data_IF_025679965955
#
_entry.id   IF_025679965955
#
_cell.length_a   1.000
_cell.length_b   1.000
_cell.length_c   1.000
_cell.angle_alpha   90.00
_cell.angle_beta   90.00
_cell.angle_gamma   90.00
#
_symmetry.space_group_name_H-M   'P 1'
#
loop_
_entity.id
_entity.type
_entity.pdbx_description
1 polymer ?
2 water ?
#
# COMPACT_ATOMS: atom_id res chain seq x y z
N UNK A 18 -7.50 -14.54 -15.00
CA UNK A 18 -7.48 -13.58 -16.14
C UNK A 18 -8.07 -12.23 -15.75
N UNK A 19 -9.21 -12.26 -15.05
CA UNK A 19 -9.85 -11.03 -14.61
C UNK A 19 -9.65 -10.86 -13.11
N UNK A 20 -9.27 -9.65 -12.70
CA UNK A 20 -9.07 -9.38 -11.28
C UNK A 20 -10.42 -9.12 -10.62
N UNK A 21 -10.72 -9.91 -9.60
CA UNK A 21 -11.97 -9.79 -8.87
C UNK A 21 -13.14 -9.83 -9.84
N UNK A 22 -12.97 -10.65 -10.88
CA UNK A 22 -13.99 -10.83 -11.90
C UNK A 22 -14.41 -9.61 -12.68
N UNK A 23 -13.57 -8.57 -12.72
CA UNK A 23 -13.94 -7.36 -13.43
C UNK A 23 -12.84 -6.56 -14.13
N UNK A 24 -11.71 -6.36 -13.46
CA UNK A 24 -10.63 -5.55 -14.04
C UNK A 24 -9.51 -6.31 -14.73
N UNK A 25 -8.90 -5.63 -15.70
CA UNK A 25 -7.79 -6.19 -16.46
C UNK A 25 -6.52 -5.44 -16.08
N UNK A 26 -5.39 -6.13 -16.09
CA UNK A 26 -4.11 -5.54 -15.76
C UNK A 26 -3.21 -5.36 -16.97
N UNK A 27 -3.59 -5.92 -18.11
CA UNK A 27 -2.74 -5.83 -19.30
C UNK A 27 -2.34 -4.41 -19.73
N UNK A 28 -3.08 -3.40 -19.31
CA UNK A 28 -2.73 -2.03 -19.67
C UNK A 28 -2.22 -1.23 -18.46
N UNK A 29 -1.98 -1.91 -17.35
CA UNK A 29 -1.48 -1.25 -16.15
C UNK A 29 0.04 -1.14 -16.27
N UNK A 30 0.57 0.05 -16.01
CA UNK A 30 2.00 0.28 -16.12
C UNK A 30 2.75 0.53 -14.81
N UNK A 31 3.88 -0.15 -14.65
CA UNK A 31 4.74 0.01 -13.48
C UNK A 31 5.98 0.72 -14.00
N UNK A 32 6.01 2.05 -13.84
CA UNK A 32 7.12 2.86 -14.34
C UNK A 32 8.37 2.86 -13.48
N UNK A 33 8.26 2.40 -12.24
CA UNK A 33 9.42 2.34 -11.36
C UNK A 33 10.19 1.08 -11.73
N UNK A 34 11.34 1.23 -12.41
CA UNK A 34 12.16 0.09 -12.84
C UNK A 34 12.55 -0.87 -11.72
N UNK A 35 12.70 -0.36 -10.50
CA UNK A 35 13.10 -1.21 -9.38
C UNK A 35 11.99 -2.12 -8.87
N UNK A 36 10.74 -1.83 -9.23
CA UNK A 36 9.63 -2.66 -8.77
C UNK A 36 8.96 -3.43 -9.90
N UNK A 37 9.10 -2.93 -11.12
CA UNK A 37 8.48 -3.56 -12.28
C UNK A 37 8.71 -5.07 -12.37
N UNK A 38 9.94 -5.54 -12.09
CA UNK A 38 10.17 -6.98 -12.18
C UNK A 38 9.49 -7.80 -11.09
N UNK A 39 9.08 -7.16 -10.01
CA UNK A 39 8.49 -7.90 -8.90
C UNK A 39 6.99 -7.73 -8.66
N UNK A 40 6.33 -6.89 -9.46
CA UNK A 40 4.89 -6.71 -9.31
C UNK A 40 4.23 -7.56 -10.38
N UNK A 41 3.55 -8.61 -9.94
CA UNK A 41 2.90 -9.52 -10.87
C UNK A 41 1.54 -9.01 -11.34
N UNK A 42 1.46 -8.74 -12.64
CA UNK A 42 0.24 -8.27 -13.26
C UNK A 42 -0.18 -9.29 -14.32
N UNK A 43 -0.03 -10.56 -13.98
CA UNK A 43 -0.39 -11.64 -14.89
C UNK A 43 -1.47 -12.52 -14.29
N UNK A 44 -2.34 -13.09 -15.14
CA UNK A 44 -3.44 -13.95 -14.71
C UNK A 44 -3.02 -15.20 -13.93
N UNK A 45 -3.61 -15.34 -12.74
CA UNK A 45 -3.38 -16.47 -11.85
C UNK A 45 -1.97 -17.04 -11.98
N UNK A 64 3.99 -12.40 -7.57
CA UNK A 64 3.58 -11.41 -6.57
C UNK A 64 2.31 -10.68 -7.00
N UNK A 65 1.16 -11.25 -6.66
CA UNK A 65 -0.12 -10.66 -7.00
C UNK A 65 -0.48 -9.59 -5.97
N UNK A 66 -0.23 -8.33 -6.33
CA UNK A 66 -0.49 -7.22 -5.42
C UNK A 66 -1.91 -7.10 -4.90
N UNK A 67 -2.90 -7.49 -5.69
CA UNK A 67 -4.28 -7.38 -5.23
C UNK A 67 -4.49 -8.42 -4.14
N UNK A 68 -3.96 -9.62 -4.36
CA UNK A 68 -4.07 -10.68 -3.37
C UNK A 68 -3.34 -10.25 -2.11
N UNK A 69 -2.19 -9.59 -2.29
CA UNK A 69 -1.41 -9.10 -1.15
C UNK A 69 -2.21 -8.04 -0.39
N UNK A 70 -2.84 -7.12 -1.12
CA UNK A 70 -3.62 -6.08 -0.47
C UNK A 70 -4.74 -6.73 0.35
N UNK A 71 -5.46 -7.67 -0.25
CA UNK A 71 -6.54 -8.35 0.45
C UNK A 71 -6.02 -8.96 1.75
N UNK A 72 -4.84 -9.59 1.69
CA UNK A 72 -4.25 -10.19 2.87
C UNK A 72 -3.99 -9.14 3.95
N UNK A 73 -3.47 -7.99 3.54
CA UNK A 73 -3.19 -6.90 4.47
C UNK A 73 -4.47 -6.36 5.10
N UNK A 74 -5.51 -6.21 4.28
CA UNK A 74 -6.79 -5.72 4.75
C UNK A 74 -7.40 -6.75 5.70
N UNK A 75 -7.23 -8.02 5.36
CA UNK A 75 -7.75 -9.13 6.16
C UNK A 75 -7.15 -9.13 7.57
N UNK A 76 -5.91 -8.64 7.69
CA UNK A 76 -5.22 -8.61 8.97
C UNK A 76 -5.32 -7.26 9.69
N UNK A 77 -6.18 -6.38 9.21
CA UNK A 77 -6.35 -5.07 9.82
C UNK A 77 -7.61 -5.00 10.69
N UNK A 78 -8.77 -4.87 10.05
CA UNK A 78 -10.01 -4.80 10.80
C UNK A 78 -11.23 -4.47 9.95
N UNK A 79 -12.13 -3.67 10.50
CA UNK A 79 -13.34 -3.29 9.78
C UNK A 79 -14.54 -4.12 10.18
N UNK A 80 -14.50 -4.68 11.38
CA UNK A 80 -15.58 -5.51 11.89
C UNK A 80 -16.95 -4.86 11.68
N UNK A 98 -16.52 -15.80 6.06
CA UNK A 98 -15.09 -15.96 6.31
C UNK A 98 -14.38 -14.61 6.26
N UNK A 99 -13.23 -14.52 6.91
CA UNK A 99 -12.46 -13.29 6.95
C UNK A 99 -11.88 -12.92 5.59
N UNK A 100 -11.67 -13.92 4.74
CA UNK A 100 -11.10 -13.68 3.42
C UNK A 100 -12.14 -13.08 2.48
N UNK A 101 -13.37 -13.58 2.55
CA UNK A 101 -14.44 -13.07 1.70
C UNK A 101 -14.71 -11.61 2.07
N UNK A 102 -14.65 -11.32 3.36
CA UNK A 102 -14.88 -9.98 3.88
C UNK A 102 -13.85 -9.01 3.29
N UNK A 103 -12.58 -9.37 3.43
CA UNK A 103 -11.48 -8.56 2.94
C UNK A 103 -11.57 -8.41 1.42
N UNK A 104 -12.00 -9.47 0.75
CA UNK A 104 -12.15 -9.46 -0.70
C UNK A 104 -13.19 -8.42 -1.10
N UNK A 105 -14.33 -8.42 -0.41
CA UNK A 105 -15.40 -7.48 -0.70
C UNK A 105 -15.02 -6.04 -0.41
N UNK A 106 -14.28 -5.82 0.67
CA UNK A 106 -13.83 -4.47 1.01
C UNK A 106 -12.91 -3.94 -0.10
N UNK A 107 -11.96 -4.76 -0.54
CA UNK A 107 -11.05 -4.32 -1.59
C UNK A 107 -11.78 -4.07 -2.90
N UNK A 108 -12.71 -4.95 -3.25
CA UNK A 108 -13.47 -4.79 -4.49
C UNK A 108 -14.27 -3.48 -4.49
N UNK A 109 -14.96 -3.19 -3.39
CA UNK A 109 -15.75 -1.96 -3.31
C UNK A 109 -14.82 -0.75 -3.34
N UNK A 110 -13.67 -0.86 -2.69
CA UNK A 110 -12.70 0.24 -2.67
C UNK A 110 -12.26 0.54 -4.11
N UNK A 111 -12.04 -0.51 -4.90
CA UNK A 111 -11.63 -0.35 -6.30
C UNK A 111 -12.72 0.35 -7.12
N UNK A 112 -13.97 -0.02 -6.89
CA UNK A 112 -15.08 0.63 -7.61
C UNK A 112 -15.10 2.12 -7.28
N UNK A 113 -14.87 2.44 -6.01
CA UNK A 113 -14.85 3.82 -5.56
C UNK A 113 -13.66 4.56 -6.20
N UNK A 114 -12.48 3.95 -6.15
CA UNK A 114 -11.29 4.56 -6.75
C UNK A 114 -11.53 4.88 -8.23
N UNK A 115 -12.14 3.94 -8.94
CA UNK A 115 -12.39 4.14 -10.37
C UNK A 115 -13.34 5.31 -10.61
N UNK A 116 -14.38 5.43 -9.79
CA UNK A 116 -15.34 6.52 -9.93
C UNK A 116 -14.71 7.87 -9.61
N UNK A 117 -13.89 7.91 -8.57
CA UNK A 117 -13.28 9.15 -8.15
C UNK A 117 -12.15 9.64 -9.04
N UNK A 118 -11.34 8.72 -9.55
CA UNK A 118 -10.20 9.09 -10.39
C UNK A 118 -10.47 8.94 -11.88
N UNK A 119 -11.41 8.06 -12.23
CA UNK A 119 -11.70 7.82 -13.63
C UNK A 119 -10.68 6.86 -14.22
N UNK A 120 -9.81 6.29 -13.38
CA UNK A 120 -8.78 5.37 -13.85
C UNK A 120 -8.95 3.94 -13.38
N UNK A 121 -8.23 3.03 -14.03
CA UNK A 121 -8.23 1.61 -13.66
C UNK A 121 -7.75 1.61 -12.20
N UNK A 122 -8.53 1.02 -11.28
CA UNK A 122 -8.17 0.98 -9.85
C UNK A 122 -6.85 0.29 -9.56
N UNK A 123 -6.53 -0.73 -10.35
CA UNK A 123 -5.29 -1.45 -10.17
C UNK A 123 -4.12 -0.53 -10.51
N UNK A 124 -4.30 0.34 -11.49
CA UNK A 124 -3.24 1.27 -11.87
C UNK A 124 -3.03 2.29 -10.75
N UNK A 125 -4.12 2.74 -10.13
CA UNK A 125 -4.00 3.71 -9.04
C UNK A 125 -3.29 3.04 -7.86
N UNK A 126 -3.60 1.77 -7.59
CA UNK A 126 -2.94 1.04 -6.50
C UNK A 126 -1.44 0.96 -6.76
N UNK A 127 -1.07 0.72 -8.01
CA UNK A 127 0.34 0.64 -8.37
C UNK A 127 1.04 1.97 -8.07
N UNK A 128 0.41 3.08 -8.41
CA UNK A 128 1.01 4.38 -8.14
C UNK A 128 1.15 4.59 -6.63
N UNK A 129 0.12 4.20 -5.89
CA UNK A 129 0.14 4.33 -4.43
C UNK A 129 1.29 3.52 -3.85
N UNK A 130 1.45 2.30 -4.36
CA UNK A 130 2.52 1.42 -3.90
C UNK A 130 3.88 2.01 -4.23
N UNK A 131 4.03 2.49 -5.46
CA UNK A 131 5.28 3.08 -5.91
C UNK A 131 5.65 4.31 -5.09
N UNK A 132 4.65 5.04 -4.62
CA UNK A 132 4.88 6.24 -3.82
C UNK A 132 5.08 5.92 -2.35
N UNK A 133 4.49 4.81 -1.90
CA UNK A 133 4.59 4.43 -0.49
C UNK A 133 5.68 3.41 -0.17
N UNK A 134 6.40 2.96 -1.19
CA UNK A 134 7.46 1.98 -0.98
C UNK A 134 8.79 2.69 -0.70
N UNK A 135 9.29 2.60 0.54
CA UNK A 135 10.56 3.26 0.85
C UNK A 135 11.71 2.60 0.09
N UNK A 136 12.66 3.41 -0.36
CA UNK A 136 13.80 2.89 -1.12
C UNK A 136 14.90 2.35 -0.21
N UNK A 137 14.78 2.62 1.08
CA UNK A 137 15.73 2.15 2.08
C UNK A 137 15.03 2.16 3.42
N UNK A 138 15.58 1.44 4.39
CA UNK A 138 14.98 1.38 5.71
C UNK A 138 16.07 1.47 6.77
N UNK A 139 15.71 1.24 8.03
CA UNK A 139 16.68 1.27 9.11
C UNK A 139 16.37 0.20 10.15
N UNK A 140 17.38 -0.13 10.95
CA UNK A 140 17.23 -1.12 12.00
C UNK A 140 17.70 -0.47 13.30
N UNK A 141 16.85 -0.52 14.33
CA UNK A 141 17.18 0.08 15.62
C UNK A 141 18.04 -0.83 16.47
N UNK A 142 18.92 -0.22 17.26
CA UNK A 142 19.81 -0.96 18.14
C UNK A 142 19.94 -0.20 19.46
N UNK A 143 18.95 -0.35 20.33
CA UNK A 143 18.94 0.33 21.62
C UNK A 143 19.83 -0.39 22.63
N UNK A 144 21.13 -0.13 22.56
CA UNK A 144 22.07 -0.75 23.48
C UNK A 144 22.48 0.26 24.55
N UNK A 145 22.54 -0.18 25.80
CA UNK A 145 22.90 0.71 26.88
C UNK A 145 21.71 1.56 27.29
N UNK A 146 21.85 2.88 27.16
CA UNK A 146 20.77 3.77 27.52
C UNK A 146 20.32 4.64 26.37
N UNK A 147 20.75 4.30 25.16
CA UNK A 147 20.39 5.06 23.97
C UNK A 147 20.12 4.14 22.79
N UNK A 148 19.05 4.43 22.05
CA UNK A 148 18.69 3.63 20.89
C UNK A 148 19.30 4.27 19.65
N UNK A 149 19.94 3.44 18.82
CA UNK A 149 20.58 3.94 17.61
C UNK A 149 19.88 3.49 16.34
N UNK A 150 20.02 4.29 15.29
CA UNK A 150 19.43 4.01 13.99
C UNK A 150 20.50 3.68 12.97
N UNK A 151 20.27 2.63 12.20
CA UNK A 151 21.23 2.22 11.19
C UNK A 151 20.50 1.98 9.88
N UNK A 152 20.97 2.61 8.81
CA UNK A 152 20.35 2.44 7.50
C UNK A 152 20.65 1.04 6.97
N UNK A 153 19.63 0.39 6.43
CA UNK A 153 19.79 -0.95 5.88
C UNK A 153 19.04 -1.15 4.57
N UNK A 154 19.45 -2.19 3.85
CA UNK A 154 18.84 -2.55 2.58
C UNK A 154 17.41 -3.02 2.83
N UNK A 155 16.52 -2.75 1.88
CA UNK A 155 15.15 -3.22 1.98
C UNK A 155 14.89 -3.89 0.63
N UNK A 156 14.48 -5.15 0.66
CA UNK A 156 14.24 -5.88 -0.57
C UNK A 156 13.03 -5.37 -1.34
N UNK A 157 12.96 -5.68 -2.65
CA UNK A 157 11.85 -5.25 -3.49
C UNK A 157 10.49 -5.71 -2.94
N UNK A 158 10.41 -6.97 -2.52
CA UNK A 158 9.15 -7.48 -1.99
C UNK A 158 8.81 -6.91 -0.62
N UNK A 159 9.82 -6.58 0.18
CA UNK A 159 9.52 -5.99 1.48
C UNK A 159 9.04 -4.55 1.28
N UNK A 160 9.55 -3.88 0.25
CA UNK A 160 9.15 -2.51 -0.06
C UNK A 160 7.66 -2.52 -0.34
N UNK A 161 7.22 -3.50 -1.12
CA UNK A 161 5.82 -3.65 -1.48
C UNK A 161 5.00 -3.99 -0.24
N UNK A 162 5.49 -4.95 0.54
CA UNK A 162 4.80 -5.37 1.75
C UNK A 162 4.62 -4.20 2.71
N UNK A 163 5.64 -3.36 2.83
CA UNK A 163 5.58 -2.20 3.72
C UNK A 163 4.52 -1.21 3.22
N UNK A 164 4.53 -0.94 1.92
CA UNK A 164 3.58 -0.02 1.32
C UNK A 164 2.13 -0.51 1.49
N UNK A 165 1.91 -1.79 1.21
CA UNK A 165 0.57 -2.35 1.32
C UNK A 165 0.10 -2.40 2.77
N UNK A 166 1.02 -2.73 3.68
CA UNK A 166 0.70 -2.80 5.10
C UNK A 166 0.29 -1.41 5.60
N UNK A 167 1.07 -0.40 5.24
CA UNK A 167 0.78 0.97 5.67
C UNK A 167 -0.51 1.52 5.05
N UNK A 168 -0.83 1.08 3.83
CA UNK A 168 -2.04 1.54 3.16
C UNK A 168 -3.25 0.96 3.92
N UNK A 169 -3.16 -0.32 4.26
CA UNK A 169 -4.24 -0.99 4.99
C UNK A 169 -4.36 -0.41 6.40
N UNK A 170 -3.22 -0.13 7.03
CA UNK A 170 -3.21 0.43 8.37
C UNK A 170 -3.83 1.82 8.36
N UNK A 171 -3.42 2.64 7.40
CA UNK A 171 -3.96 3.98 7.28
C UNK A 171 -5.47 3.94 7.06
N UNK A 172 -5.92 3.05 6.19
CA UNK A 172 -7.34 2.90 5.89
C UNK A 172 -8.11 2.44 7.13
N UNK A 173 -7.58 1.40 7.77
CA UNK A 173 -8.20 0.83 8.95
C UNK A 173 -8.34 1.87 10.05
N UNK A 174 -7.32 2.71 10.21
CA UNK A 174 -7.33 3.75 11.22
C UNK A 174 -8.37 4.83 10.94
N UNK A 175 -8.43 5.29 9.69
CA UNK A 175 -9.39 6.32 9.32
C UNK A 175 -10.81 5.82 9.51
N UNK A 176 -11.04 4.57 9.11
CA UNK A 176 -12.34 3.93 9.22
C UNK A 176 -12.83 3.91 10.67
N UNK A 177 -12.01 3.34 11.54
CA UNK A 177 -12.32 3.22 12.96
C UNK A 177 -12.70 4.54 13.62
N UNK A 178 -12.08 5.63 13.18
CA UNK A 178 -12.34 6.94 13.78
C UNK A 178 -13.17 7.95 13.01
N UNK A 179 -13.66 7.60 11.82
CA UNK A 179 -14.47 8.55 11.05
C UNK A 179 -15.76 7.90 10.60
N UNK A 180 -16.55 8.62 9.80
CA UNK A 180 -17.81 8.09 9.31
C UNK A 180 -17.69 7.52 7.90
N UNK A 181 -16.52 6.96 7.59
CA UNK A 181 -16.25 6.34 6.30
C UNK A 181 -16.23 4.83 6.48
N UNK A 182 -16.75 4.09 5.51
CA UNK A 182 -16.70 2.64 5.60
C UNK A 182 -15.24 2.27 5.32
N UNK A 183 -14.87 1.04 5.62
CA UNK A 183 -13.51 0.57 5.40
C UNK A 183 -13.15 0.75 3.91
N UNK A 184 -14.09 0.42 3.02
CA UNK A 184 -13.85 0.54 1.58
C UNK A 184 -13.58 1.98 1.15
N UNK A 185 -14.35 2.92 1.69
CA UNK A 185 -14.16 4.32 1.34
C UNK A 185 -12.82 4.85 1.87
N UNK A 186 -12.43 4.40 3.06
CA UNK A 186 -11.17 4.83 3.67
C UNK A 186 -9.98 4.26 2.90
N UNK A 187 -10.13 3.04 2.42
CA UNK A 187 -9.09 2.38 1.66
C UNK A 187 -8.94 3.08 0.31
N UNK A 188 -10.07 3.44 -0.30
CA UNK A 188 -10.04 4.15 -1.58
C UNK A 188 -9.36 5.50 -1.39
N UNK A 189 -9.75 6.22 -0.35
CA UNK A 189 -9.16 7.54 -0.08
C UNK A 189 -7.66 7.43 0.20
N UNK A 190 -7.26 6.44 1.00
CA UNK A 190 -5.85 6.26 1.33
C UNK A 190 -5.04 5.96 0.07
N UNK A 191 -5.56 5.08 -0.78
CA UNK A 191 -4.86 4.72 -2.01
C UNK A 191 -4.74 5.92 -2.96
N UNK A 192 -5.80 6.72 -3.05
CA UNK A 192 -5.77 7.89 -3.92
C UNK A 192 -4.78 8.94 -3.41
N UNK A 193 -4.77 9.16 -2.10
CA UNK A 193 -3.85 10.14 -1.51
C UNK A 193 -2.41 9.73 -1.78
N UNK A 194 -2.11 8.45 -1.55
CA UNK A 194 -0.77 7.93 -1.76
C UNK A 194 -0.37 8.04 -3.23
N UNK A 195 -1.29 7.71 -4.13
CA UNK A 195 -1.01 7.78 -5.57
C UNK A 195 -0.70 9.22 -5.98
N UNK A 196 -1.23 10.18 -5.24
CA UNK A 196 -1.00 11.59 -5.54
C UNK A 196 0.11 12.23 -4.71
N UNK A 197 0.86 11.41 -3.97
CA UNK A 197 1.93 11.90 -3.12
C UNK A 197 1.41 13.01 -2.21
N UNK A 198 0.27 12.75 -1.57
CA UNK A 198 -0.33 13.71 -0.67
C UNK A 198 0.02 13.30 0.76
N UNK A 199 0.67 14.20 1.51
CA UNK A 199 1.06 13.91 2.90
C UNK A 199 -0.09 13.49 3.79
N UNK A 200 -1.32 13.80 3.38
CA UNK A 200 -2.48 13.41 4.17
C UNK A 200 -2.52 11.88 4.21
N UNK A 201 -1.85 11.26 3.24
CA UNK A 201 -1.79 9.81 3.17
C UNK A 201 -0.86 9.28 4.25
N UNK A 202 -1.36 8.35 5.04
CA UNK A 202 -0.56 7.74 6.10
C UNK A 202 0.62 6.99 5.48
N UNK A 203 0.33 6.15 4.50
CA UNK A 203 1.36 5.36 3.83
C UNK A 203 2.45 6.23 3.22
N UNK A 204 2.04 7.28 2.51
CA UNK A 204 3.02 8.16 1.88
C UNK A 204 3.85 8.91 2.91
N UNK A 205 3.21 9.44 3.95
CA UNK A 205 3.92 10.18 4.98
C UNK A 205 4.87 9.24 5.73
N UNK A 206 4.45 8.00 5.91
CA UNK A 206 5.28 7.01 6.59
C UNK A 206 6.51 6.74 5.73
N UNK A 207 6.30 6.65 4.42
CA UNK A 207 7.38 6.41 3.47
C UNK A 207 8.41 7.53 3.55
N UNK A 208 7.94 8.77 3.60
CA UNK A 208 8.85 9.91 3.70
C UNK A 208 9.64 9.85 5.00
N UNK A 209 8.95 9.51 6.08
CA UNK A 209 9.56 9.40 7.40
C UNK A 209 10.68 8.36 7.42
N UNK A 210 10.38 7.16 6.92
CA UNK A 210 11.36 6.09 6.88
C UNK A 210 12.61 6.49 6.12
N UNK A 211 12.44 7.07 4.93
CA UNK A 211 13.59 7.46 4.12
C UNK A 211 14.37 8.61 4.77
N UNK A 212 13.64 9.50 5.45
CA UNK A 212 14.26 10.63 6.12
C UNK A 212 15.20 10.10 7.21
N UNK A 213 14.68 9.20 8.04
CA UNK A 213 15.47 8.60 9.11
C UNK A 213 16.64 7.79 8.55
N UNK A 214 16.41 7.06 7.46
CA UNK A 214 17.46 6.25 6.85
C UNK A 214 18.59 7.10 6.27
N UNK A 215 18.22 8.14 5.52
CA UNK A 215 19.21 9.03 4.91
C UNK A 215 20.05 9.76 5.95
N UNK A 216 19.48 9.97 7.13
CA UNK A 216 20.16 10.67 8.21
C UNK A 216 20.99 9.71 9.06
N UNK A 217 20.68 8.43 8.96
CA UNK A 217 21.37 7.41 9.74
C UNK A 217 22.45 6.71 8.93
N UNK A 218 23.16 7.49 8.12
CA UNK A 218 24.23 6.94 7.29
C UNK A 218 25.59 7.40 7.79
#
# INVERSE_FOLDING_TARGET
MKEVAKPLQERFFIPHEIKVMGRWSTEDVEVKDPSLKPYINLEPRLLPHTHGRHAKKHFGKANVHIVERLINKVMRSGGSHYKVAGHFMRREHRSLNSKKVRAYEVVKEAFKIIEKRTGKNPIQVLVWAIENAAPREDTTSVMFGGIRYHVAVDISPLRRLDVALRNIALGASAKCYRTKMSFAEALAEEIILAANKDPKSYAYSKKLEIERIAESSR
#
